data_IF_069337667057
#
_entry.id   IF_069337667057
#
_cell.length_a   1.000
_cell.length_b   1.000
_cell.length_c   1.000
_cell.angle_alpha   90.00
_cell.angle_beta   90.00
_cell.angle_gamma   90.00
#
_symmetry.space_group_name_H-M   'P 1'
#
loop_
_entity.id
_entity.type
_entity.pdbx_description
1 polymer ?
#
# COMPACT_ATOMS: atom_id res chain seq x y z
N UNK A 1 15.02 -8.66 -4.37
CA UNK A 1 15.51 -8.39 -2.63
C UNK A 1 16.97 -7.78 -2.60
N UNK A 2 17.71 -8.00 -1.52
CA UNK A 2 19.44 -7.91 -1.30
C UNK A 2 20.10 -7.61 -2.82
N UNK A 3 20.06 -8.57 -3.76
CA UNK A 3 20.72 -7.93 -5.29
C UNK A 3 20.30 -6.89 -5.43
N UNK A 4 18.59 -6.34 -5.74
CA UNK A 4 18.49 -5.43 -6.05
C UNK A 4 18.62 -3.58 -5.43
N UNK A 5 18.71 -4.44 -4.01
CA UNK A 5 19.00 -3.00 -3.31
C UNK A 5 20.79 -3.04 -3.53
N UNK A 6 21.41 -3.76 -3.40
CA UNK A 6 23.03 -3.52 -4.14
C UNK A 6 23.23 -3.16 -5.48
N UNK A 7 22.05 -3.37 -6.22
CA UNK A 7 21.96 -2.97 -7.24
C UNK A 7 21.86 -1.47 -7.97
N UNK A 8 21.34 -0.51 -6.50
CA UNK A 8 20.96 0.51 -6.67
C UNK A 8 19.30 1.17 -6.90
N UNK A 9 19.44 2.25 -7.22
CA UNK A 9 18.27 3.48 -7.26
C UNK A 9 17.63 2.27 -8.96
N UNK A 10 18.38 2.19 -9.94
CA UNK A 10 18.00 1.49 -10.92
C UNK A 10 17.56 0.27 -11.17
N UNK A 11 18.12 -0.74 -10.23
CA UNK A 11 17.87 -2.08 -10.13
C UNK A 11 15.86 -1.94 -9.31
N UNK A 12 15.80 -1.05 -8.44
CA UNK A 12 14.61 -1.33 -7.74
C UNK A 12 13.59 -0.50 -8.56
N UNK A 13 13.98 -0.07 -9.52
CA UNK A 13 13.36 1.00 -10.79
C UNK A 13 13.01 0.08 -11.88
N UNK A 14 13.54 -0.88 -11.88
CA UNK A 14 13.16 -2.17 -13.39
C UNK A 14 12.38 -3.29 -12.15
N UNK A 15 12.69 -3.69 -11.04
CA UNK A 15 11.47 -4.67 -10.42
C UNK A 15 10.13 -4.02 -9.95
N UNK A 16 10.13 -2.85 -9.66
CA UNK A 16 9.11 -1.92 -9.59
C UNK A 16 8.27 -1.60 -10.81
N UNK A 17 8.48 -1.70 -11.96
CA UNK A 17 8.29 -1.75 -13.48
C UNK A 17 7.66 -3.18 -14.32
N UNK A 18 8.82 -4.12 -13.28
CA UNK A 18 7.97 -5.79 -14.08
C UNK A 18 6.49 -5.74 -13.14
N UNK A 19 6.72 -5.23 -11.61
CA UNK A 19 5.89 -5.69 -10.63
C UNK A 19 4.57 -4.71 -11.21
N UNK A 20 4.54 -3.84 -11.83
CA UNK A 20 3.27 -3.09 -12.00
C UNK A 20 2.93 -3.38 -13.54
N UNK A 21 3.54 -4.10 -14.16
CA UNK A 21 3.62 -5.01 -15.35
C UNK A 21 2.67 -5.99 -15.28
N UNK A 22 2.75 -7.03 -14.26
CA UNK A 22 2.71 -8.13 -13.80
C UNK A 22 1.56 -8.08 -13.03
N UNK A 23 0.92 -6.79 -11.91
CA UNK A 23 -0.06 -6.99 -11.47
C UNK A 23 -1.26 -6.27 -12.87
N UNK A 24 -0.96 -5.28 -13.41
CA UNK A 24 -1.75 -4.67 -14.29
C UNK A 24 -2.26 -6.01 -15.27
N UNK A 25 -1.17 -7.39 -15.81
CA UNK A 25 -1.61 -8.24 -16.40
C UNK A 25 -2.63 -9.23 -15.52
N UNK A 26 -2.48 -8.91 -14.33
CA UNK A 26 -3.10 -9.94 -12.96
C UNK A 26 -4.90 -9.23 -13.44
N UNK A 27 -4.91 -8.09 -13.16
CA UNK A 27 -6.02 -7.31 -13.11
C UNK A 27 -6.44 -7.41 -14.53
N UNK A 28 -5.61 -7.31 -15.29
CA UNK A 28 -6.83 -7.41 -16.45
C UNK A 28 -7.39 -8.88 -17.05
N UNK A 29 -6.23 -10.12 -16.81
CA UNK A 29 -6.91 -10.88 -16.40
C UNK A 29 -8.01 -11.38 -15.45
N UNK A 30 -8.13 -11.06 -14.75
CA UNK A 30 -9.57 -11.14 -13.72
C UNK A 30 -10.80 -10.16 -14.36
N UNK A 31 -10.25 -9.32 -14.57
CA UNK A 31 -11.46 -8.76 -15.68
C UNK A 31 -12.14 -9.33 -17.10
N UNK A 32 -11.07 -9.94 -17.79
CA UNK A 32 -11.41 -10.15 -19.49
C UNK A 32 -12.15 -11.83 -18.98
N UNK A 33 -11.33 -12.66 -18.24
CA UNK A 33 -11.37 -14.10 -18.55
C UNK A 33 -12.12 -14.54 -16.87
N UNK A 34 -12.57 -13.23 -15.67
CA UNK A 34 -13.35 -13.87 -15.05
C UNK A 34 -14.99 -14.18 -15.16
N UNK A 35 -14.99 -13.97 -16.24
CA UNK A 35 -16.14 -14.27 -16.87
C UNK A 35 -17.56 -13.45 -16.41
N UNK A 36 -17.41 -11.97 -15.74
CA UNK A 36 -18.09 -10.77 -14.89
C UNK A 36 -18.00 -9.57 -15.47
N UNK A 37 -17.01 -9.12 -16.15
CA UNK A 37 -16.47 -7.85 -16.38
C UNK A 37 -17.76 -6.70 -16.95
N UNK A 38 -18.52 -7.01 -16.88
CA UNK A 38 -20.27 -6.26 -17.09
C UNK A 38 -20.45 -5.56 -15.85
N UNK A 39 -20.29 -6.80 -14.81
CA UNK A 39 -20.86 -7.15 -13.16
C UNK A 39 -20.08 -5.94 -12.98
N UNK A 40 -18.33 -6.21 -12.75
CA UNK A 40 -17.42 -5.72 -12.00
C UNK A 40 -17.06 -4.00 -12.35
N UNK A 41 -17.56 -3.56 -13.92
CA UNK A 41 -17.55 -2.39 -14.19
C UNK A 41 -18.72 -1.38 -13.47
N UNK A 42 -20.17 -2.18 -14.11
CA UNK A 42 -21.27 -1.60 -13.68
C UNK A 42 -21.53 -1.15 -11.88
N UNK A 43 -21.12 -2.57 -11.32
CA UNK A 43 -20.73 -2.27 -9.55
C UNK A 43 -19.80 -1.17 -9.46
N UNK A 44 -18.62 -1.19 -10.07
CA UNK A 44 -17.05 -0.50 -9.96
C UNK A 44 -17.91 0.97 -10.59
N UNK A 45 -18.44 1.72 -10.83
CA UNK A 45 -19.32 3.17 -11.59
C UNK A 45 -20.39 3.17 -10.33
N UNK A 46 -20.89 2.59 -10.08
CA UNK A 46 -22.01 2.48 -8.76
C UNK A 46 -21.17 2.34 -7.41
N UNK A 47 -20.12 1.74 -7.48
CA UNK A 47 -19.16 1.97 -5.91
C UNK A 47 -18.57 3.17 -5.86
N UNK A 48 -17.96 4.20 -6.95
CA UNK A 48 -17.64 5.33 -7.48
C UNK A 48 -18.72 6.50 -6.70
N UNK A 49 -19.97 5.92 -7.22
CA UNK A 49 -20.94 7.32 -6.59
C UNK A 49 -21.54 7.52 -5.28
N UNK A 50 -21.18 5.95 -4.74
CA UNK A 50 -21.63 5.89 -3.41
C UNK A 50 -20.56 6.08 -2.48
N UNK A 51 -19.30 6.04 -3.01
CA UNK A 51 -18.24 6.43 -1.72
C UNK A 51 -18.41 8.37 -2.00
N UNK A 52 -18.29 8.69 -3.17
CA UNK A 52 -18.56 10.41 -3.31
C UNK A 52 -19.68 11.01 -2.49
N UNK A 53 -21.06 10.22 -2.17
CA UNK A 53 -21.88 10.32 -1.70
C UNK A 53 -22.03 10.02 -0.20
N UNK A 54 -21.12 9.02 0.42
CA UNK A 54 -20.95 9.50 1.78
C UNK A 54 -20.00 9.58 2.29
N UNK A 55 -18.54 10.41 1.47
CA UNK A 55 -17.59 10.36 1.91
C UNK A 55 -17.26 11.45 3.06
N UNK A 56 -18.60 12.09 3.50
CA UNK A 56 -18.61 13.19 5.03
C UNK A 56 -18.64 11.88 5.81
N UNK A 57 -19.61 11.43 5.85
CA UNK A 57 -20.19 11.05 6.92
C UNK A 57 -19.09 9.48 7.48
N UNK A 58 -18.97 8.76 6.23
CA UNK A 58 -17.78 7.77 6.72
C UNK A 58 -16.83 8.72 7.25
N UNK A 59 -15.79 9.83 6.85
CA UNK A 59 -15.31 10.66 7.17
C UNK A 59 -15.28 10.68 8.75
N UNK A 60 -16.26 11.18 9.36
CA UNK A 60 -17.16 11.30 10.66
C UNK A 60 -17.39 10.53 11.30
N UNK A 61 -17.92 9.35 11.08
CA UNK A 61 -18.24 7.87 11.69
C UNK A 61 -17.52 7.35 12.35
N UNK A 62 -17.84 7.58 14.25
CA UNK A 62 -16.91 6.87 14.80
C UNK A 62 -17.27 5.60 15.60
N UNK A 63 -18.71 5.38 15.47
CA UNK A 63 -19.56 4.19 15.72
C UNK A 63 -19.78 4.45 17.08
N UNK A 64 -19.96 5.58 18.16
CA UNK A 64 -20.06 5.48 19.30
C UNK A 64 -20.56 4.73 20.56
N UNK A 65 -21.83 4.01 19.73
CA UNK A 65 -22.35 3.27 20.62
C UNK A 65 -22.11 1.65 20.39
N UNK A 66 -20.50 1.76 19.66
CA UNK A 66 -19.87 0.67 19.42
C UNK A 66 -20.48 -0.64 19.07
N UNK A 67 -21.46 -0.58 17.87
CA UNK A 67 -22.68 -2.03 17.84
C UNK A 67 -21.89 -2.65 16.83
N UNK A 68 -21.32 -2.09 15.93
CA UNK A 68 -20.22 -2.79 14.80
C UNK A 68 -18.52 -2.78 15.13
N UNK A 69 -18.02 -1.56 15.61
CA UNK A 69 -16.95 -1.26 16.34
C UNK A 69 -16.04 -1.26 14.51
N UNK A 70 -17.09 -1.23 13.57
CA UNK A 70 -16.16 -0.85 12.45
C UNK A 70 -15.05 0.09 12.14
N UNK A 71 -15.38 1.57 12.36
CA UNK A 71 -14.16 2.55 12.50
C UNK A 71 -13.31 2.12 13.04
N UNK A 72 -13.19 1.12 14.43
CA UNK A 72 -12.18 1.20 15.16
C UNK A 72 -11.44 -0.05 14.65
N UNK A 73 -11.79 -1.53 13.71
CA UNK A 73 -11.00 -2.20 13.52
C UNK A 73 -10.42 -1.65 12.03
N UNK A 74 -11.24 -0.71 11.21
CA UNK A 74 -10.38 -0.88 9.89
C UNK A 74 -9.98 0.59 9.71
N UNK A 75 -11.19 1.50 9.45
CA UNK A 75 -11.10 3.10 9.68
C UNK A 75 -9.62 3.44 9.95
N UNK A 76 -9.36 3.66 12.02
CA UNK A 76 -8.50 4.12 12.69
C UNK A 76 -7.04 3.08 12.24
N UNK A 77 -7.61 1.91 11.92
CA UNK A 77 -6.30 0.80 12.04
C UNK A 77 -5.44 1.63 10.56
N UNK A 78 -6.44 1.60 9.25
CA UNK A 78 -5.83 1.90 8.27
C UNK A 78 -4.99 3.33 8.06
N UNK A 79 -5.97 4.16 9.09
CA UNK A 79 -5.50 5.68 9.28
C UNK A 79 -4.11 5.76 9.83
N UNK A 80 -4.04 4.91 10.62
CA UNK A 80 -2.79 4.52 11.50
C UNK A 80 -2.04 3.79 10.65
N UNK A 81 -1.85 2.83 10.09
CA UNK A 81 -0.94 1.93 8.62
C UNK A 81 -0.13 3.08 7.52
N UNK A 82 -1.28 4.20 7.63
CA UNK A 82 -1.14 4.93 6.46
C UNK A 82 -0.15 6.09 7.20
N UNK A 83 -0.53 6.39 8.85
CA UNK A 83 0.42 7.38 8.70
C UNK A 83 1.66 7.25 8.95
N UNK A 84 2.03 5.51 9.67
CA UNK A 84 3.36 4.87 9.69
C UNK A 84 4.38 5.39 7.99
N UNK A 85 3.51 4.91 7.50
CA UNK A 85 4.14 5.11 5.89
C UNK A 85 4.27 6.41 4.87
N UNK A 86 3.49 6.96 5.66
CA UNK A 86 3.96 9.08 5.54
C UNK A 86 5.04 9.47 5.74
N UNK A 87 5.88 8.78 6.62
CA UNK A 87 7.04 9.11 7.13
C UNK A 87 7.99 8.90 5.81
N UNK A 88 8.33 7.23 5.95
CA UNK A 88 9.42 6.90 4.37
C UNK A 88 8.52 7.47 2.98
N UNK A 89 7.61 7.27 2.78
CA UNK A 89 7.44 7.35 1.27
C UNK A 89 7.50 8.78 0.51
N UNK A 90 7.20 10.17 1.40
CA UNK A 90 7.70 10.85 0.86
C UNK A 90 9.17 11.19 0.13
N UNK A 91 9.94 10.44 1.24
CA UNK A 91 11.77 10.60 0.32
C UNK A 91 11.96 10.08 -0.61
N UNK A 92 11.06 8.79 -1.01
CA UNK A 92 11.07 7.99 -2.27
C UNK A 92 10.37 8.68 -3.04
N UNK A 93 9.82 9.46 -2.86
CA UNK A 93 9.11 10.42 -4.15
C UNK A 93 9.79 11.62 -4.45
N UNK A 94 10.19 12.49 -3.27
CA UNK A 94 11.04 13.28 -3.59
C UNK A 94 12.34 13.00 -4.34
N UNK A 95 13.05 11.86 -3.55
CA UNK A 95 14.44 11.12 -4.66
C UNK A 95 14.19 10.97 -6.48
N UNK A 96 12.88 10.62 -6.37
CA UNK A 96 12.45 10.08 -7.76
C UNK A 96 12.02 11.56 -8.98
N UNK A 97 11.72 12.49 -8.03
CA UNK A 97 10.74 13.81 -8.62
C UNK A 97 11.45 14.87 -8.83
N UNK A 98 13.04 14.55 -9.34
CA UNK A 98 14.08 15.78 -9.47
C UNK A 98 13.68 16.31 -11.16
N UNK A 99 13.63 17.59 -11.03
CA UNK A 99 13.49 18.24 -12.35
C UNK A 99 11.56 18.88 -12.55
N UNK A 100 10.72 18.14 -11.51
CA UNK A 100 9.62 18.22 -11.44
C UNK A 100 8.41 19.62 -10.75
N UNK A 101 7.74 20.11 -11.54
CA UNK A 101 6.66 20.97 -10.54
C UNK A 101 6.32 20.53 -9.72
N UNK A 102 6.22 21.24 -8.52
CA UNK A 102 5.45 21.00 -7.18
C UNK A 102 4.06 20.44 -7.45
N UNK A 103 3.45 21.32 -8.63
CA UNK A 103 1.85 20.71 -8.90
C UNK A 103 2.25 19.40 -9.61
N UNK A 104 2.97 19.37 -10.27
CA UNK A 104 2.86 17.74 -11.48
C UNK A 104 3.31 17.11 -9.87
N UNK A 105 3.95 16.51 -9.31
CA UNK A 105 4.47 15.76 -8.33
C UNK A 105 3.54 15.42 -7.67
N UNK A 106 2.62 16.48 -6.86
CA UNK A 106 1.25 16.42 -6.01
C UNK A 106 0.02 15.87 -6.83
N UNK A 107 0.22 16.46 -7.82
CA UNK A 107 -1.17 16.02 -9.31
C UNK A 107 -0.90 14.07 -9.30
N UNK A 108 0.13 14.49 -9.77
CA UNK A 108 0.68 12.61 -10.51
C UNK A 108 0.64 11.56 -9.46
N UNK A 109 1.03 11.66 -8.18
CA UNK A 109 0.79 11.03 -7.12
C UNK A 109 -0.21 10.68 -6.85
N UNK A 110 -1.01 11.61 -6.43
CA UNK A 110 -2.89 11.64 -6.23
C UNK A 110 -3.79 10.62 -7.62
N UNK A 111 -3.25 11.42 -8.40
CA UNK A 111 -3.92 10.69 -10.21
C UNK A 111 -3.43 8.97 -10.07
N UNK A 112 -2.71 8.79 -10.09
CA UNK A 112 -1.81 7.48 -10.01
C UNK A 112 -1.84 6.86 -8.86
N UNK A 113 -1.46 6.68 -7.86
CA UNK A 113 -2.23 6.14 -6.78
C UNK A 113 -3.82 5.91 -6.45
N UNK A 114 -4.52 6.85 -6.47
CA UNK A 114 -6.06 7.00 -6.14
C UNK A 114 -6.35 5.88 -7.32
N UNK A 115 -6.05 6.18 -8.61
CA UNK A 115 -6.53 5.39 -9.77
C UNK A 115 -6.05 3.72 -9.38
N UNK A 116 -4.99 3.14 -9.42
CA UNK A 116 -4.25 2.03 -9.32
C UNK A 116 -5.12 1.57 -7.85
N UNK A 117 -5.40 2.34 -6.62
CA UNK A 117 -5.80 1.55 -5.76
C UNK A 117 -7.63 1.11 -6.24
N UNK A 118 -8.16 2.44 -6.98
CA UNK A 118 -9.91 1.92 -7.27
C UNK A 118 -9.92 1.13 -8.08
N UNK A 119 -9.04 0.94 -9.27
CA UNK A 119 -9.28 -0.26 -10.37
C UNK A 119 -8.75 -1.20 -9.35
N UNK A 120 -7.96 -1.71 -8.93
CA UNK A 120 -7.43 -3.11 -7.77
C UNK A 120 -8.80 -3.82 -7.28
N UNK A 121 -9.28 -2.49 -6.57
CA UNK A 121 -10.62 -2.66 -5.93
C UNK A 121 -11.68 -3.18 -6.70
N UNK A 122 -12.01 -2.30 -7.53
CA UNK A 122 -13.41 -2.44 -8.66
C UNK A 122 -13.38 -4.15 -8.96
N UNK A 123 -11.58 -4.43 -9.88
CA UNK A 123 -11.78 -5.70 -10.08
C UNK A 123 -12.05 -6.91 -9.14
N UNK A 124 -11.12 -6.93 -8.22
CA UNK A 124 -10.42 -7.63 -7.67
C UNK A 124 -11.75 -8.09 -6.40
N UNK A 125 -12.11 -6.93 -6.07
CA UNK A 125 -13.28 -6.50 -5.14
C UNK A 125 -14.65 -7.27 -5.20
N UNK A 126 -15.11 -6.74 -6.48
CA UNK A 126 -15.83 -6.78 -7.30
C UNK A 126 -16.24 -8.51 -8.15
N UNK A 127 -15.32 -9.23 -8.19
CA UNK A 127 -14.82 -10.27 -8.85
C UNK A 127 -15.11 -11.16 -7.47
N UNK A 128 -15.13 -11.10 -6.48
CA UNK A 128 -15.32 -11.61 -5.38
C UNK A 128 -16.73 -11.75 -4.76
N UNK A 129 -17.35 -10.10 -4.86
CA UNK A 129 -18.50 -9.94 -4.05
C UNK A 129 -19.61 -10.55 -5.60
N UNK A 130 -19.12 -10.57 -6.69
CA UNK A 130 -20.08 -11.44 -7.64
C UNK A 130 -20.12 -12.90 -7.86
N UNK A 131 -19.07 -13.42 -7.27
CA UNK A 131 -19.18 -14.83 -6.82
C UNK A 131 -20.31 -15.22 -6.22
N UNK A 132 -20.45 -14.38 -4.63
CA UNK A 132 -21.37 -14.66 -3.77
C UNK A 132 -22.82 -13.91 -4.47
N UNK A 133 -22.84 -12.84 -5.04
CA UNK A 133 -24.09 -12.48 -5.60
C UNK A 133 -25.11 -13.24 -6.14
N UNK A 134 -24.14 -13.97 -7.21
CA UNK A 134 -24.70 -14.99 -8.64
C UNK A 134 -24.72 -16.63 -8.11
N UNK A 135 -24.31 -16.51 -6.48
CA UNK A 135 -24.70 -17.96 -5.96
C UNK A 135 -23.56 -19.47 -7.22
N UNK A 136 -22.66 -18.01 -7.43
CA UNK A 136 -21.20 -18.92 -8.23
C UNK A 136 -20.25 -19.79 -7.31
N UNK A 137 -19.69 -19.42 -6.14
CA UNK A 137 -19.41 -19.79 -5.04
C UNK A 137 -19.38 -18.67 -3.70
N UNK A 138 -19.79 -19.63 -2.25
CA UNK A 138 -20.46 -19.27 -1.26
C UNK A 138 -18.90 -18.53 -0.71
N UNK A 139 -18.74 -17.34 -0.54
CA UNK A 139 -16.91 -16.62 -0.30
C UNK A 139 -17.81 -16.95 1.46
N UNK A 140 -18.87 -16.16 1.99
CA UNK A 140 -19.26 -15.69 2.91
C UNK A 140 -19.84 -17.33 4.09
N UNK A 141 -20.25 -18.59 3.07
CA UNK A 141 -20.34 -19.61 4.22
C UNK A 141 -18.45 -20.53 3.94
N UNK A 142 -17.80 -20.41 3.07
CA UNK A 142 -16.52 -21.03 2.85
C UNK A 142 -15.51 -19.98 4.20
N UNK A 143 -16.01 -18.66 4.62
CA UNK A 143 -14.91 -18.20 5.13
C UNK A 143 -15.51 -18.52 7.07
N UNK A 144 -16.96 -18.65 7.14
CA UNK A 144 -17.76 -18.95 8.33
C UNK A 144 -16.86 -20.21 8.76
N UNK A 145 -16.71 -20.90 7.89
CA UNK A 145 -16.20 -22.36 8.02
C UNK A 145 -14.33 -22.40 8.35
N UNK A 146 -14.07 -21.71 7.72
CA UNK A 146 -12.58 -22.33 7.68
C UNK A 146 -11.95 -20.86 8.61
N UNK A 147 -12.44 -20.03 8.84
CA UNK A 147 -12.30 -18.72 9.82
C UNK A 147 -10.93 -18.61 9.13
N UNK A 148 -10.00 -18.63 7.42
CA UNK A 148 -9.09 -18.64 7.18
C UNK A 148 -9.16 -17.39 6.10
N UNK A 149 -8.67 -16.09 5.62
CA UNK A 149 -9.12 -15.35 5.17
C UNK A 149 -7.77 -15.35 3.93
N UNK A 150 -6.89 -16.66 4.01
CA UNK A 150 -5.38 -16.80 3.04
C UNK A 150 -6.87 -17.92 2.34
N UNK A 151 -7.07 -18.73 3.19
CA UNK A 151 -7.54 -19.87 2.60
C UNK A 151 -9.20 -19.27 1.51
N UNK A 152 -9.79 -18.60 2.32
CA UNK A 152 -10.93 -17.98 1.66
C UNK A 152 -10.33 -17.33 0.14
N UNK A 153 -8.89 -16.21 0.27
CA UNK A 153 -8.63 -15.63 -1.37
C UNK A 153 -8.00 -17.02 -2.18
N UNK A 154 -7.60 -17.90 -1.95
CA UNK A 154 -6.78 -19.06 -2.50
C UNK A 154 -8.38 -19.66 -3.20
N UNK A 155 -9.16 -19.94 -2.49
CA UNK A 155 -10.63 -20.77 -3.13
C UNK A 155 -11.34 -19.60 -4.18
N UNK A 156 -11.47 -18.37 -3.65
CA UNK A 156 -11.64 -17.38 -4.96
C UNK A 156 -11.25 -17.65 -6.04
N UNK A 157 -9.72 -17.86 -5.81
CA UNK A 157 -8.52 -17.73 -7.34
C UNK A 157 -9.06 -19.16 -7.76
N UNK A 158 -9.32 -20.06 -7.38
CA UNK A 158 -9.44 -21.28 -8.01
C UNK A 158 -10.78 -20.93 -9.02
N UNK A 159 -11.80 -20.61 -8.80
CA UNK A 159 -12.97 -20.12 -9.64
C UNK A 159 -12.05 -19.69 -10.98
N UNK A 160 -11.41 -18.86 -10.79
CA UNK A 160 -10.97 -18.66 -11.77
C UNK A 160 -10.25 -19.43 -13.14
N UNK A 161 -10.60 -19.08 -14.50
CA UNK A 161 -9.79 -20.57 -15.99
C UNK A 161 -8.72 -20.55 -15.20
N UNK A 162 -7.81 -21.56 -15.32
CA UNK A 162 -5.94 -21.78 -15.55
C UNK A 162 -5.63 -20.97 -14.03
N UNK A 163 -6.27 -21.57 -13.17
CA UNK A 163 -6.03 -20.41 -11.57
C UNK A 163 -4.30 -20.79 -11.13
N UNK A 164 -4.02 -22.04 -11.47
CA UNK A 164 -2.73 -22.27 -11.20
C UNK A 164 -1.61 -21.39 -11.90
N UNK A 165 -1.66 -20.00 -12.79
CA UNK A 165 -1.02 -19.45 -13.52
C UNK A 165 -1.27 -18.29 -12.66
N UNK A 166 -2.88 -18.27 -12.61
CA UNK A 166 -2.79 -16.58 -11.58
C UNK A 166 -2.30 -16.90 -10.33
N UNK A 167 -2.21 -17.96 -9.91
CA UNK A 167 -1.77 -17.67 -8.73
C UNK A 167 0.20 -18.15 -8.93
N UNK A 168 0.82 -18.24 -9.77
CA UNK A 168 1.85 -18.35 -9.81
C UNK A 168 2.53 -16.42 -9.77
N UNK A 169 1.58 -15.67 -10.87
CA UNK A 169 1.29 -14.41 -11.23
C UNK A 169 0.91 -13.49 -9.83
N UNK A 170 0.38 -14.15 -8.97
CA UNK A 170 -0.13 -13.36 -7.41
C UNK A 170 0.76 -13.46 -6.87
N UNK A 171 2.09 -14.41 -6.60
CA UNK A 171 2.80 -15.04 -5.39
C UNK A 171 3.74 -14.35 -5.98
N UNK A 172 4.30 -14.28 -7.46
CA UNK A 172 5.32 -13.57 -7.50
C UNK A 172 5.04 -11.77 -7.70
N UNK A 173 3.97 -11.68 -8.43
CA UNK A 173 3.81 -10.06 -7.92
C UNK A 173 3.87 -9.52 -6.31
N UNK A 174 2.94 -9.90 -5.46
CA UNK A 174 3.57 -10.48 -4.28
C UNK A 174 4.91 -10.32 -3.46
N UNK A 175 5.83 -11.12 -4.08
CA UNK A 175 7.15 -11.26 -3.52
C UNK A 175 8.10 -9.90 -4.07
N UNK A 176 7.78 -9.64 -5.62
CA UNK A 176 8.00 -8.29 -5.81
C UNK A 176 7.42 -7.16 -5.49
N UNK A 177 5.86 -6.92 -5.24
CA UNK A 177 5.65 -5.72 -4.20
C UNK A 177 6.11 -5.40 -2.52
N UNK A 178 6.53 -6.58 -2.28
CA UNK A 178 7.37 -6.77 -0.64
C UNK A 178 8.64 -6.71 -1.37
N UNK A 179 9.91 -6.96 -1.92
CA UNK A 179 10.82 -7.07 -2.62
C UNK A 179 11.10 -5.17 -3.02
N UNK A 180 10.38 -4.63 -3.32
CA UNK A 180 10.10 -3.50 -4.13
C UNK A 180 10.33 -1.98 -2.62
N UNK A 181 8.82 -2.50 -1.96
CA UNK A 181 8.96 -1.72 -0.83
C UNK A 181 9.93 -1.90 0.23
N UNK A 182 10.34 -3.00 0.59
CA UNK A 182 11.12 -3.26 1.71
C UNK A 182 12.77 -2.63 1.00
N UNK A 183 12.88 -2.69 -0.57
CA UNK A 183 13.91 -1.98 -0.99
C UNK A 183 14.09 -0.50 -0.85
N UNK A 184 13.24 0.36 -0.70
CA UNK A 184 12.48 1.63 -0.86
C UNK A 184 12.67 2.09 0.69
N UNK A 185 12.22 1.23 1.76
CA UNK A 185 12.55 1.19 3.11
C UNK A 185 13.54 1.27 3.51
N UNK A 186 14.45 0.44 3.10
CA UNK A 186 16.18 0.21 3.52
C UNK A 186 16.39 1.36 3.63
N UNK A 187 16.72 1.83 2.01
CA UNK A 187 17.27 3.17 1.31
C UNK A 187 17.10 3.92 2.52
N UNK A 188 15.69 4.20 2.67
CA UNK A 188 15.36 5.62 3.29
C UNK A 188 15.91 5.57 4.80
N UNK A 189 15.63 4.25 5.54
CA UNK A 189 16.18 3.75 6.90
C UNK A 189 17.95 3.97 6.67
N UNK A 190 18.52 3.42 5.60
CA UNK A 190 19.81 3.75 5.67
C UNK A 190 20.49 5.04 5.88
N UNK A 191 19.30 6.30 5.24
CA UNK A 191 19.72 7.32 4.92
C UNK A 191 19.74 8.31 5.85
N UNK A 192 18.54 7.80 6.74
CA UNK A 192 18.34 8.26 8.35
C UNK A 192 19.21 8.03 9.38
N UNK A 193 20.29 7.28 8.96
CA UNK A 193 21.20 6.93 9.84
C UNK A 193 22.37 7.65 10.05
N UNK A 194 22.10 8.83 8.81
CA UNK A 194 23.57 9.03 9.15
C UNK A 194 22.99 10.84 9.66
N UNK A 195 23.86 11.59 9.94
CA UNK A 195 23.83 13.42 10.94
C UNK A 195 23.66 14.31 9.17
N UNK A 196 24.08 13.81 8.44
CA UNK A 196 24.52 14.72 7.15
C UNK A 196 24.73 14.00 6.30
N UNK A 197 23.74 13.85 5.05
CA UNK A 197 24.32 13.13 4.11
C UNK A 197 24.03 14.29 2.67
N UNK A 198 25.46 14.97 2.00
CA UNK A 198 25.63 15.38 0.96
C UNK A 198 24.50 15.15 -0.22
N UNK A 199 23.94 15.78 -1.28
CA UNK A 199 23.27 15.73 -2.40
C UNK A 199 23.68 14.67 -3.32
N UNK A 200 23.30 13.90 -3.31
CA UNK A 200 23.50 12.57 -4.51
C UNK A 200 24.54 11.41 -4.01
N UNK A 201 24.57 11.52 -2.59
CA UNK A 201 25.39 10.90 -1.74
C UNK A 201 24.85 9.62 -1.25
N UNK A 202 24.51 8.10 -1.75
CA UNK A 202 24.07 6.79 -1.18
C UNK A 202 24.87 6.66 0.14
N UNK A 203 23.57 5.69 0.77
CA UNK A 203 24.41 5.44 2.33
C UNK A 203 24.75 4.35 1.76
N UNK A 204 26.01 3.97 2.93
CA UNK A 204 27.24 3.34 2.54
C UNK A 204 26.94 1.43 2.44
N UNK A 205 26.74 0.69 1.30
CA UNK A 205 26.48 -1.00 1.21
C UNK A 205 26.52 -1.71 3.06
N UNK A 206 27.22 -1.04 3.67
CA UNK A 206 27.31 -1.82 4.73
C UNK A 206 26.15 -1.07 5.51
N UNK A 207 25.60 0.29 5.60
CA UNK A 207 24.65 0.32 6.34
C UNK A 207 23.02 0.12 5.88
N UNK A 208 23.31 -0.28 4.10
CA UNK A 208 22.04 -0.52 3.72
C UNK A 208 22.02 -2.27 3.45
N UNK A 209 23.00 -2.71 4.11
CA UNK A 209 22.85 -4.49 4.84
C UNK A 209 22.56 -4.35 5.86
N UNK A 210 22.84 -3.35 7.05
CA UNK A 210 22.03 -3.77 7.99
C UNK A 210 20.91 -3.30 8.48
N UNK A 211 20.25 -2.26 7.67
CA UNK A 211 18.89 -2.33 7.88
C UNK A 211 17.92 -3.24 6.98
N UNK A 212 18.68 -3.59 5.74
CA UNK A 212 18.09 -5.13 4.94
C UNK A 212 17.71 -6.30 6.01
N UNK A 213 18.71 -6.98 6.82
CA UNK A 213 18.97 -7.74 7.41
C UNK A 213 17.93 -7.24 8.59
N UNK A 214 17.98 -6.38 9.28
CA UNK A 214 17.36 -5.88 10.40
C UNK A 214 15.60 -6.03 9.64
N UNK A 215 14.90 -5.45 8.74
CA UNK A 215 13.84 -5.30 8.42
C UNK A 215 13.47 -6.93 7.62
N UNK A 216 14.16 -7.74 7.20
CA UNK A 216 13.79 -9.45 7.64
C UNK A 216 13.44 -9.87 9.20
N UNK A 217 14.32 -9.75 9.55
CA UNK A 217 14.32 -10.67 10.67
C UNK A 217 13.42 -9.95 11.78
N UNK A 218 12.62 -8.75 12.17
CA UNK A 218 11.46 -8.51 12.59
C UNK A 218 10.25 -9.44 12.32
N UNK A 219 9.86 -9.49 10.66
CA UNK A 219 9.09 -10.10 10.21
C UNK A 219 8.70 -11.66 10.62
N UNK A 220 10.01 -11.95 10.53
CA UNK A 220 10.30 -13.21 11.01
C UNK A 220 10.16 -13.98 12.19
N UNK A 221 10.69 -12.80 13.42
CA UNK A 221 10.69 -13.01 14.57
C UNK A 221 8.85 -13.05 14.91
N UNK A 222 8.06 -12.31 14.21
CA UNK A 222 6.51 -11.85 14.38
C UNK A 222 5.70 -12.72 14.23
N UNK A 223 6.38 -13.81 12.81
CA UNK A 223 5.31 -14.86 12.46
C UNK A 223 6.09 -16.27 13.44
N UNK A 224 6.87 -16.25 14.23
CA UNK A 224 7.35 -17.32 14.98
C UNK A 224 6.98 -16.75 16.34
N UNK A 225 6.32 -15.42 16.74
CA UNK A 225 6.09 -15.21 18.11
C UNK A 225 4.50 -15.83 18.24
N UNK A 226 3.43 -16.68 17.53
CA UNK A 226 2.42 -17.17 17.36
C UNK A 226 1.38 -15.83 17.25
N UNK A 227 1.41 -14.48 17.07
CA UNK A 227 1.16 -13.74 17.05
C UNK A 227 -0.08 -13.41 15.91
N UNK A 228 -1.11 -13.56 16.03
CA UNK A 228 -2.69 -12.79 15.61
C UNK A 228 -2.10 -11.61 14.74
N UNK A 229 -3.14 -11.71 13.17
CA UNK A 229 -3.27 -10.40 12.73
C UNK A 229 -3.67 -8.96 14.19
N UNK A 230 -4.06 -9.45 14.91
CA UNK A 230 -4.92 -8.62 16.04
C UNK A 230 -3.69 -7.91 16.15
N UNK A 231 -2.80 -8.75 17.06
CA UNK A 231 -1.20 -7.68 17.67
C UNK A 231 -0.46 -7.15 16.35
N UNK A 232 -0.34 -7.22 15.47
CA UNK A 232 0.02 -6.19 14.16
C UNK A 232 -0.75 -5.06 13.96
N UNK A 233 -2.25 -5.28 14.58
CA UNK A 233 -2.99 -3.83 14.69
C UNK A 233 -3.21 -3.14 15.91
N UNK A 234 -2.68 -3.56 16.83
CA UNK A 234 -2.88 -2.78 18.09
C UNK A 234 -1.68 -2.16 18.22
N UNK A 235 0.03 -2.92 17.67
CA UNK A 235 1.65 -2.47 17.59
C UNK A 235 1.40 -1.18 16.50
N UNK A 236 0.34 -1.41 15.50
CA UNK A 236 0.67 -0.53 14.55
C UNK A 236 0.00 1.01 14.79
N UNK A 237 -1.34 0.88 15.99
CA UNK A 237 -2.23 2.33 16.25
C UNK A 237 -0.98 2.90 17.07
N UNK A 238 -0.45 1.52 18.67
CA UNK A 238 0.34 2.57 19.31
C UNK A 238 1.67 3.33 18.62
N UNK A 239 2.28 2.54 17.60
CA UNK A 239 3.28 3.29 16.47
C UNK A 239 2.94 4.72 16.25
N UNK A 240 1.70 4.80 15.28
CA UNK A 240 1.09 5.91 15.01
C UNK A 240 0.96 6.62 15.39
N UNK A 241 0.51 7.05 16.79
CA UNK A 241 0.63 8.46 17.35
C UNK A 241 1.23 9.23 17.41
N UNK A 242 3.03 8.74 18.10
CA UNK A 242 3.75 9.55 17.98
C UNK A 242 4.32 10.11 16.41
N UNK A 243 4.01 9.37 15.26
CA UNK A 243 4.21 9.45 13.80
C UNK A 243 3.39 10.43 13.61
N UNK A 244 2.26 10.75 14.20
CA UNK A 244 1.11 11.34 13.74
C UNK A 244 1.93 13.03 14.37
N UNK A 245 2.48 13.36 15.42
CA UNK A 245 3.16 14.81 15.69
C UNK A 245 4.36 15.11 14.43
N UNK A 246 5.23 13.82 14.66
CA UNK A 246 6.55 14.45 13.36
C UNK A 246 5.79 14.52 11.79
N UNK A 247 4.51 14.59 11.66
CA UNK A 247 3.60 14.96 10.71
C UNK A 247 3.45 16.15 10.39
N UNK A 248 2.82 16.50 11.95
CA UNK A 248 2.67 17.76 11.94
C UNK A 248 3.70 18.56 11.76
N UNK A 249 4.30 18.70 12.73
CA UNK A 249 5.92 18.85 12.72
C UNK A 249 6.48 19.29 10.99
N UNK A 250 6.51 18.32 9.93
CA UNK A 250 6.71 18.53 8.79
C UNK A 250 5.80 19.58 8.30
N UNK A 251 4.69 19.30 8.04
CA UNK A 251 4.18 20.66 7.60
C UNK A 251 4.17 21.56 8.10
N UNK A 252 4.57 21.84 9.14
CA UNK A 252 4.52 22.74 9.72
C UNK A 252 5.80 23.96 9.25
N UNK A 253 6.75 23.13 9.74
CA UNK A 253 8.06 23.08 8.63
C UNK A 253 8.06 23.84 6.83
N UNK A 254 7.54 22.71 6.32
CA UNK A 254 7.35 22.88 4.66
C UNK A 254 6.62 24.23 4.55
N UNK A 255 5.89 24.90 5.06
CA UNK A 255 4.69 25.97 4.94
C UNK A 255 5.32 27.35 5.44
N UNK A 256 6.34 26.81 6.35
CA UNK A 256 7.74 28.12 6.45
C UNK A 256 8.56 28.26 5.94
N UNK A 257 8.84 26.83 5.35
CA UNK A 257 10.46 26.92 4.07
C UNK A 257 9.69 27.12 2.59
N UNK A 258 8.19 26.83 2.43
CA UNK A 258 7.77 27.61 1.39
C UNK A 258 7.46 29.04 1.41
N UNK A 259 7.47 29.78 2.43
CA UNK A 259 6.84 31.12 2.72
C UNK A 259 8.54 31.84 2.36
N UNK A 260 9.35 31.18 3.49
CA UNK A 260 10.91 32.10 3.01
C UNK A 260 11.28 31.79 1.45
N UNK A 261 11.26 30.64 1.04
CA UNK A 261 11.73 30.42 -0.63
C UNK A 261 10.79 31.50 -1.13
N UNK A 262 9.44 32.01 -1.01
CA UNK A 262 8.80 32.48 -1.91
C UNK A 262 9.55 34.33 -1.73
N UNK A 263 9.64 34.76 0.04
CA UNK A 263 10.39 35.79 -0.23
C UNK A 263 11.72 36.03 -0.24
N UNK A 264 12.38 35.19 -0.39
CA UNK A 264 13.91 35.07 -1.36
C UNK A 264 13.52 35.42 -2.77
N UNK A 265 12.29 34.79 -3.81
CA UNK A 265 12.34 34.96 -5.00
C UNK A 265 11.72 36.41 -5.51
N UNK A 266 11.11 37.45 -4.47
CA UNK A 266 10.33 38.89 -4.56
C UNK A 266 11.75 39.82 -4.32
N UNK A 267 12.82 39.33 -3.49
CA UNK A 267 13.66 40.17 -3.20
C UNK A 267 14.67 40.17 -4.68
#
# INVERSE_FOLDING_TARGET
YTIAVMKGIKGVSWLANACMALFGALLAYVLILGGQPVYIIETGFSALGNMMQNFIVLSTWTDPLRTTNFPQNWTIFFWAYWMVWAVASPFFMGSISRGRTVKQVILGTYIFGVASTLISFIILGNYGLGLQMHGRFDVLGFYAQSGDLYATVIEVIKTLPLWRIVLVILVTSMIAFYATSFDSITLVASQYSYRELREGQEATSRMKLFWAILLIMLPIALIFSEGSMNNLQTVSIIAAFPIGMVIVLIIASFIRDARNYLEERQN
#
